data_IF_465716679560
#
_entry.id   IF_465716679560
#
_cell.length_a   1.000
_cell.length_b   1.000
_cell.length_c   1.000
_cell.angle_alpha   90.00
_cell.angle_beta   90.00
_cell.angle_gamma   90.00
#
_symmetry.space_group_name_H-M   'P 1'
#
loop_
_entity.id
_entity.type
_entity.pdbx_description
1 polymer ?
#
# COMPACT_ATOMS: atom_id res chain seq x y z
N UNK A 1 -0.66 2.92 -12.54
CA UNK A 1 -1.56 3.48 -11.89
C UNK A 1 -1.81 2.60 -11.00
N UNK A 2 -1.18 1.91 -9.52
CA UNK A 2 -1.45 1.13 -8.79
C UNK A 2 -2.92 1.34 -8.52
N UNK A 3 -3.55 0.19 -8.46
CA UNK A 3 -5.18 0.06 -8.94
C UNK A 3 -5.90 -0.60 -6.60
N UNK A 4 -6.81 -0.61 -6.37
CA UNK A 4 -6.84 -0.57 -5.12
C UNK A 4 -6.34 -2.14 -5.54
N UNK A 5 -5.94 -2.92 -4.24
CA UNK A 5 -5.60 -4.24 -4.06
C UNK A 5 -6.04 -4.88 -2.94
N UNK A 6 -6.37 -6.24 -3.17
CA UNK A 6 -6.82 -7.13 -1.79
C UNK A 6 -5.34 -7.90 -1.44
N UNK A 7 -5.00 -7.93 -0.14
CA UNK A 7 -4.08 -8.67 0.09
C UNK A 7 -4.57 -9.44 1.80
N UNK A 8 -4.48 -10.71 1.28
CA UNK A 8 -4.29 -11.93 2.55
C UNK A 8 -3.44 -12.13 3.26
N UNK A 9 -3.09 -11.65 4.59
CA UNK A 9 -1.98 -11.62 5.85
C UNK A 9 -2.68 -13.02 6.63
N UNK A 10 -1.42 -13.83 6.46
CA UNK A 10 -1.90 -14.63 7.74
C UNK A 10 -0.77 -14.69 8.63
N UNK A 11 -1.55 -14.44 10.33
CA UNK A 11 -1.21 -14.23 11.42
C UNK A 11 -1.90 -15.50 12.32
N UNK A 12 -1.09 -15.49 13.55
CA UNK A 12 -1.52 -16.72 14.60
C UNK A 12 -2.86 -16.37 14.84
N UNK A 13 -3.51 -15.46 15.15
CA UNK A 13 -5.10 -15.40 14.96
C UNK A 13 -5.83 -15.52 14.08
N UNK A 14 -5.47 -15.93 12.31
CA UNK A 14 -5.78 -16.06 11.75
C UNK A 14 -5.33 -15.41 10.33
N UNK A 15 -6.59 -15.92 9.47
CA UNK A 15 -6.34 -14.98 8.48
C UNK A 15 -7.36 -13.26 8.89
N UNK A 16 -6.25 -12.57 7.97
CA UNK A 16 -6.54 -11.10 7.91
C UNK A 16 -6.58 -10.32 6.47
N UNK A 17 -8.03 -10.12 6.03
CA UNK A 17 -8.42 -9.47 4.65
C UNK A 17 -7.85 -8.09 5.18
N UNK A 18 -6.69 -7.52 4.12
CA UNK A 18 -6.35 -6.24 4.06
C UNK A 18 -7.11 -5.58 3.06
N UNK A 19 -7.35 -4.59 2.78
CA UNK A 19 -7.52 -3.82 1.48
C UNK A 19 -6.38 -2.59 1.56
N UNK A 20 -5.37 -2.17 0.27
CA UNK A 20 -4.64 -1.22 0.12
C UNK A 20 -5.19 -0.48 -0.89
N UNK A 21 -4.97 0.88 -0.48
CA UNK A 21 -5.97 1.86 -1.20
C UNK A 21 -4.82 3.17 -1.77
N UNK A 22 -4.43 3.55 -2.77
CA UNK A 22 -3.43 4.29 -2.92
C UNK A 22 -4.00 5.66 -2.85
N UNK A 23 -3.23 6.69 -2.44
CA UNK A 23 -3.72 7.75 -2.59
C UNK A 23 -3.18 8.89 -3.64
N UNK A 24 -4.01 9.02 -4.11
CA UNK A 24 -3.63 9.93 -5.20
C UNK A 24 -3.56 11.44 -4.31
N UNK A 25 -3.27 12.47 -5.01
CA UNK A 25 -3.13 14.19 -4.82
C UNK A 25 -3.79 14.40 -6.05
N UNK A 26 -4.23 15.59 -6.25
CA UNK A 26 -4.81 16.21 -7.26
C UNK A 26 -4.07 17.53 -7.00
N UNK A 27 -3.31 18.31 -8.05
CA UNK A 27 -2.53 19.77 -7.51
C UNK A 27 -3.27 20.29 -8.75
N UNK A 28 -3.37 21.84 -8.19
CA UNK A 28 -3.96 22.56 -9.14
C UNK A 28 -3.54 22.69 -10.74
N UNK A 29 -4.30 22.78 -11.28
CA UNK A 29 -4.10 21.78 -12.89
C UNK A 29 -4.98 20.95 -13.77
N UNK A 30 -5.40 19.91 -11.99
CA UNK A 30 -6.16 18.23 -12.88
C UNK A 30 -5.53 17.55 -12.99
N UNK A 31 -3.79 17.47 -12.54
CA UNK A 31 -2.76 16.48 -12.62
C UNK A 31 -3.32 15.64 -11.78
N UNK A 32 -3.28 14.01 -11.51
CA UNK A 32 -3.40 13.56 -10.51
C UNK A 32 -1.70 12.61 -10.59
N UNK A 33 -1.53 12.69 -9.45
CA UNK A 33 0.13 11.88 -9.10
C UNK A 33 0.07 11.28 -8.04
N UNK A 34 0.75 10.00 -8.03
CA UNK A 34 0.86 9.08 -7.27
C UNK A 34 1.82 9.48 -5.71
N UNK A 35 1.16 9.64 -4.63
CA UNK A 35 1.71 10.19 -3.56
C UNK A 35 2.99 9.22 -2.68
N UNK A 36 3.10 7.74 -3.32
CA UNK A 36 3.62 7.25 -2.26
C UNK A 36 3.08 6.70 -1.10
N UNK A 37 1.97 7.13 -0.93
CA UNK A 37 0.86 6.63 -0.14
C UNK A 37 0.39 5.42 -0.12
N UNK A 38 -0.15 4.72 0.88
CA UNK A 38 -1.26 3.21 0.45
C UNK A 38 -1.84 3.44 1.59
N UNK A 39 -2.71 3.21 2.12
CA UNK A 39 -4.11 2.99 2.86
C UNK A 39 -4.31 1.68 3.23
N UNK A 40 -3.61 1.09 4.06
CA UNK A 40 -4.73 -0.38 4.90
C UNK A 40 -5.90 -0.53 5.47
N UNK A 41 -6.62 -1.03 5.29
CA UNK A 41 -7.91 -0.80 5.89
C UNK A 41 -8.28 -2.63 5.62
N UNK A 42 -9.33 -2.98 6.72
CA UNK A 42 -9.61 -4.63 7.17
C UNK A 42 -11.36 -3.84 7.59
N UNK A 43 -11.75 -4.47 6.51
CA UNK A 43 -13.45 -3.41 5.91
C UNK A 43 -13.69 -2.19 6.46
N UNK A 44 -14.05 -2.18 7.21
CA UNK A 44 -14.57 -0.36 7.61
C UNK A 44 -13.50 0.38 8.81
N UNK A 45 -12.26 -0.58 9.39
CA UNK A 45 -11.53 -0.42 10.46
C UNK A 45 -9.92 -0.02 9.41
N UNK A 46 -9.46 1.56 9.92
CA UNK A 46 -8.72 1.69 8.99
C UNK A 46 -7.00 1.47 10.06
N UNK A 47 -6.28 0.92 9.58
CA UNK A 47 -4.83 0.51 9.74
C UNK A 47 -3.77 0.86 9.85
N UNK A 48 -4.12 2.19 9.46
CA UNK A 48 -3.04 3.07 9.10
C UNK A 48 -2.70 2.99 7.61
N UNK A 49 -1.58 3.99 7.52
CA UNK A 49 -0.94 4.26 5.48
C UNK A 49 0.75 3.55 5.80
N UNK A 50 1.15 2.94 5.12
CA UNK A 50 2.49 2.95 4.39
C UNK A 50 2.79 3.78 3.57
N UNK A 51 3.96 4.45 3.91
CA UNK A 51 4.37 5.57 3.35
C UNK A 51 5.55 4.93 2.49
N UNK A 52 5.82 5.06 1.51
CA UNK A 52 6.99 5.31 0.51
C UNK A 52 8.01 6.42 -0.02
N UNK A 53 9.58 6.31 -0.43
CA UNK A 53 9.81 7.40 -0.70
C UNK A 53 9.85 7.10 -1.97
N UNK A 54 10.05 8.14 -2.84
CA UNK A 54 9.87 8.76 -4.58
C UNK A 54 10.64 6.92 -5.57
N UNK A 55 11.66 6.98 -5.11
CA UNK A 55 12.22 5.59 -5.12
C UNK A 55 11.38 4.30 -5.10
N UNK A 56 10.59 4.27 -4.09
CA UNK A 56 9.82 2.87 -4.08
C UNK A 56 10.93 2.24 -2.75
N UNK A 57 11.60 2.35 -2.45
CA UNK A 57 12.78 1.44 -1.84
C UNK A 57 12.54 1.70 -0.15
N UNK A 58 12.22 3.00 0.36
CA UNK A 58 12.13 3.09 1.79
C UNK A 58 10.29 2.75 2.18
N UNK A 59 10.32 2.29 3.30
CA UNK A 59 8.63 2.94 3.47
C UNK A 59 8.62 3.11 4.97
N UNK A 60 7.67 3.93 5.21
CA UNK A 60 7.44 3.42 7.01
C UNK A 60 6.46 3.30 6.96
N UNK A 61 5.56 2.68 7.84
CA UNK A 61 3.65 2.48 8.74
C UNK A 61 4.14 3.25 9.75
N UNK A 62 2.73 3.79 9.63
CA UNK A 62 2.18 4.76 10.71
C UNK A 62 1.01 4.57 11.09
N UNK A 63 0.06 3.12 11.38
CA UNK A 63 -0.49 2.12 11.90
C UNK A 63 -0.01 2.13 13.21
N UNK A 64 -1.15 2.36 14.68
CA UNK A 64 -0.67 1.87 15.94
C UNK A 64 -0.84 0.71 16.46
N UNK A 65 0.07 -0.33 16.66
CA UNK A 65 -0.67 -1.66 17.41
C UNK A 65 -1.51 -2.96 16.43
N UNK A 66 -2.01 -2.32 15.31
CA UNK A 66 -2.94 -3.04 14.27
C UNK A 66 -1.81 -4.13 13.68
N UNK A 67 -0.75 -3.79 13.42
CA UNK A 67 -0.24 -4.31 12.54
C UNK A 67 1.37 -4.54 13.40
N UNK A 68 2.36 -5.60 13.04
CA UNK A 68 3.61 -5.44 13.45
C UNK A 68 4.67 -5.12 12.32
N UNK A 69 5.49 -4.58 12.88
CA UNK A 69 6.67 -4.00 11.45
C UNK A 69 6.56 -5.31 10.85
N UNK A 70 6.68 -6.62 11.31
CA UNK A 70 7.24 -7.68 10.17
C UNK A 70 5.82 -7.84 9.18
N UNK A 71 4.37 -7.54 9.36
CA UNK A 71 3.27 -7.93 9.12
C UNK A 71 3.00 -6.71 7.56
N UNK A 72 3.83 -5.67 8.31
CA UNK A 72 3.36 -4.41 7.59
C UNK A 72 4.75 -4.27 6.57
N UNK A 73 5.81 -4.80 6.62
CA UNK A 73 6.74 -5.04 5.53
C UNK A 73 6.88 -6.14 4.51
N UNK A 74 5.55 -6.93 5.07
CA UNK A 74 4.86 -7.93 4.28
C UNK A 74 3.90 -7.48 2.91
N UNK A 75 3.03 -6.35 3.56
CA UNK A 75 2.62 -5.55 2.74
C UNK A 75 2.96 -4.56 1.99
N UNK A 76 4.28 -4.12 2.83
CA UNK A 76 4.79 -3.14 1.59
C UNK A 76 5.70 -3.59 0.47
N UNK A 77 6.32 -5.22 0.95
CA UNK A 77 6.87 -5.60 -0.27
C UNK A 77 6.19 -6.17 -1.32
N UNK A 78 4.30 -6.38 -1.24
CA UNK A 78 3.50 -6.81 -1.98
C UNK A 78 3.29 -5.37 -3.11
N UNK A 79 3.26 -4.68 -2.26
CA UNK A 79 2.84 -3.32 -2.90
C UNK A 79 3.87 -3.14 -3.61
N UNK A 80 5.48 -2.85 -3.27
CA UNK A 80 6.31 -2.78 -4.39
C UNK A 80 6.56 -3.81 -5.69
N UNK A 81 6.38 -5.44 -5.36
CA UNK A 81 5.95 -5.92 -6.33
C UNK A 81 5.34 -5.64 -7.26
N UNK A 82 3.88 -5.48 -7.11
CA UNK A 82 2.90 -4.86 -7.38
C UNK A 82 3.03 -3.95 -8.71
N UNK A 83 3.59 -2.43 -7.78
CA UNK A 83 3.85 -1.58 -8.44
C UNK A 83 5.16 -1.97 -9.92
N UNK A 84 5.72 -2.55 -9.52
CA UNK A 84 6.85 -3.39 -10.50
C UNK A 84 6.25 -3.61 -11.95
N UNK A 85 5.49 -4.49 -11.48
CA UNK A 85 4.48 -5.54 -12.42
C UNK A 85 3.57 -4.84 -13.40
N UNK A 86 3.24 -3.68 -13.14
CA UNK A 86 2.28 -2.86 -13.87
C UNK A 86 3.16 -1.64 -14.39
N UNK A 87 3.75 -1.60 -13.94
CA UNK A 87 5.30 -0.64 -14.47
C UNK A 87 5.61 -1.01 -15.87
N UNK A 88 6.03 -2.53 -15.93
CA UNK A 88 6.49 -3.62 -16.63
C UNK A 88 5.60 -3.41 -17.62
N UNK A 89 4.67 -4.02 -17.62
CA UNK A 89 3.04 -3.77 -18.00
C UNK A 89 2.48 -2.99 -19.13
N UNK A 90 2.65 -1.40 -18.33
CA UNK A 90 2.58 -0.80 -19.55
C UNK A 90 3.58 0.00 -20.19
N UNK A 91 4.67 -0.32 -20.46
CA UNK A 91 5.92 -0.33 -21.35
C UNK A 91 5.50 -1.41 -22.75
N UNK A 92 4.88 -2.03 -23.01
CA UNK A 92 4.61 -3.01 -24.25
C UNK A 92 3.80 -2.24 -24.74
#
# INVERSE_FOLDING_TARGET
MIKVAEYTLYTEDGKRDITIKPVNQTISGGALYVTGVFKLSEGEVGLGDIVFDDDLREWEYTGFGDLTHEQAAEIAQYIQDKTHQELEDEKI
#
